data_IF_204574231202
#
_entry.id   IF_204574231202
#
_cell.length_a   1.000
_cell.length_b   1.000
_cell.length_c   1.000
_cell.angle_alpha   90.00
_cell.angle_beta   90.00
_cell.angle_gamma   90.00
#
_symmetry.space_group_name_H-M   'P 1'
#
loop_
_entity.id
_entity.type
_entity.pdbx_description
1 polymer ?
#
# COMPACT_ATOMS: atom_id res chain seq x y z
N UNK A 1 28.56 11.78 -71.40
CA UNK A 1 28.06 10.47 -71.06
C UNK A 1 28.73 9.97 -69.56
N UNK A 2 28.37 10.45 -68.55
CA UNK A 2 29.41 9.99 -67.38
C UNK A 2 28.56 9.11 -66.79
N UNK A 3 28.35 8.16 -66.75
CA UNK A 3 27.78 7.03 -65.61
C UNK A 3 28.63 6.63 -64.13
N UNK A 4 28.29 7.89 -63.37
CA UNK A 4 28.45 7.53 -61.78
C UNK A 4 28.53 6.03 -61.45
N UNK A 5 29.75 5.43 -61.10
CA UNK A 5 29.28 4.20 -60.07
C UNK A 5 29.38 4.44 -58.61
N UNK A 6 27.93 3.90 -58.03
CA UNK A 6 28.20 4.13 -56.23
C UNK A 6 28.12 3.05 -55.72
N UNK A 7 29.34 3.27 -55.02
CA UNK A 7 29.78 1.94 -54.67
C UNK A 7 28.74 2.55 -53.00
N UNK A 8 28.06 0.97 -52.43
CA UNK A 8 27.10 0.85 -51.13
C UNK A 8 27.93 0.29 -50.22
N UNK A 9 28.58 0.73 -49.22
CA UNK A 9 29.18 -0.09 -48.09
C UNK A 9 28.03 -0.48 -47.61
N UNK A 10 27.70 -2.02 -47.14
CA UNK A 10 27.93 -2.89 -46.29
C UNK A 10 28.43 -2.59 -44.97
N UNK A 11 27.80 -1.43 -44.60
CA UNK A 11 27.78 -1.51 -42.89
C UNK A 11 27.41 -2.96 -41.67
N UNK A 12 28.08 -3.94 -41.97
CA UNK A 12 27.66 -4.84 -41.09
C UNK A 12 27.42 -4.40 -39.28
N UNK A 13 26.32 -3.76 -39.32
CA UNK A 13 26.33 -3.15 -37.85
C UNK A 13 26.05 -4.67 -36.91
N UNK A 14 26.69 -5.23 -35.88
CA UNK A 14 27.20 -6.27 -35.22
C UNK A 14 25.10 -6.04 -34.34
N UNK A 15 24.20 -6.89 -34.96
CA UNK A 15 23.07 -6.54 -33.38
C UNK A 15 24.14 -7.37 -32.43
N UNK A 16 23.77 -6.08 -31.81
CA UNK A 16 23.93 -6.62 -30.19
C UNK A 16 22.80 -7.33 -29.90
N UNK A 17 22.70 -8.61 -29.75
CA UNK A 17 21.82 -9.32 -29.00
C UNK A 17 21.97 -8.83 -26.98
N UNK A 18 20.81 -7.87 -26.74
CA UNK A 18 20.94 -7.84 -25.41
C UNK A 18 20.06 -8.98 -25.38
N UNK A 19 20.70 -9.85 -24.97
CA UNK A 19 19.93 -10.52 -23.92
C UNK A 19 19.34 -9.89 -22.88
N UNK A 20 17.84 -9.42 -22.90
CA UNK A 20 16.92 -9.11 -22.03
C UNK A 20 16.73 -10.73 -20.94
N UNK A 21 17.44 -10.84 -20.23
CA UNK A 21 17.38 -11.73 -19.58
C UNK A 21 16.14 -12.12 -18.75
N UNK A 22 15.21 -13.05 -18.55
CA UNK A 22 14.27 -13.11 -18.63
C UNK A 22 14.20 -13.48 -17.00
N UNK A 23 13.07 -12.72 -15.94
CA UNK A 23 12.48 -13.27 -14.80
C UNK A 23 12.69 -14.61 -14.66
N UNK A 24 13.31 -15.03 -13.48
CA UNK A 24 12.99 -16.74 -13.20
C UNK A 24 12.57 -16.98 -11.89
N UNK A 25 11.04 -17.59 -12.07
CA UNK A 25 10.37 -18.35 -10.99
C UNK A 25 11.08 -19.22 -10.49
N UNK A 26 11.34 -18.94 -9.72
CA UNK A 26 11.72 -20.11 -8.66
C UNK A 26 11.09 -20.88 -7.63
N UNK A 27 9.94 -20.49 -7.80
CA UNK A 27 8.71 -21.18 -6.70
C UNK A 27 7.88 -20.49 -6.93
N UNK A 28 6.33 -20.57 -7.16
CA UNK A 28 5.46 -19.86 -6.65
C UNK A 28 4.37 -20.94 -5.77
N UNK A 29 3.78 -19.79 -4.88
CA UNK A 29 2.72 -20.38 -3.93
C UNK A 29 1.50 -19.82 -4.07
N UNK A 30 0.22 -20.35 -3.58
CA UNK A 30 -0.96 -19.85 -3.45
C UNK A 30 -1.76 -20.11 -2.62
N UNK A 31 -2.39 -19.39 -1.59
CA UNK A 31 -3.07 -19.36 0.09
C UNK A 31 -4.17 -18.98 -0.11
N UNK A 32 -5.14 -19.65 0.30
CA UNK A 32 -6.51 -19.08 0.20
C UNK A 32 -7.06 -19.72 1.81
N UNK A 33 -8.00 -18.68 1.93
CA UNK A 33 -8.67 -19.40 3.91
C UNK A 33 -7.77 -19.76 4.46
N UNK A 34 -7.45 -20.85 5.26
CA UNK A 34 -6.74 -21.20 6.41
C UNK A 34 -5.57 -21.48 6.06
N UNK A 35 -5.20 -21.15 4.65
CA UNK A 35 -3.68 -21.48 4.54
C UNK A 35 -3.00 -19.81 4.39
N UNK A 36 -3.69 -18.89 4.77
CA UNK A 36 -3.54 -17.47 4.89
C UNK A 36 -2.67 -17.93 6.22
N UNK A 37 -3.56 -18.16 7.43
CA UNK A 37 -2.74 -18.34 8.85
C UNK A 37 -1.72 -19.26 8.49
N UNK A 38 -1.47 -20.14 8.28
CA UNK A 38 -0.16 -20.78 8.29
C UNK A 38 0.91 -20.04 7.79
N UNK A 39 0.69 -18.97 6.40
CA UNK A 39 2.03 -18.66 6.27
C UNK A 39 2.40 -17.17 7.03
N UNK A 40 1.54 -16.84 7.74
CA UNK A 40 1.62 -15.45 8.07
C UNK A 40 2.33 -15.73 9.63
N UNK A 41 1.91 -16.73 9.89
CA UNK A 41 3.06 -16.90 11.51
C UNK A 41 2.61 -16.22 12.46
N UNK A 42 1.09 -15.66 13.21
CA UNK A 42 0.55 -15.07 13.84
C UNK A 42 0.22 -13.46 13.58
N UNK A 43 1.33 -12.88 12.25
CA UNK A 43 0.34 -11.27 11.67
C UNK A 43 -1.06 -11.06 10.88
N UNK A 44 -1.66 -12.64 10.72
CA UNK A 44 -2.62 -12.89 9.61
C UNK A 44 -4.16 -11.97 10.45
N UNK A 45 -3.57 -11.87 11.51
CA UNK A 45 -4.75 -11.16 12.40
C UNK A 45 -5.45 -9.89 11.83
N UNK A 46 -4.39 -8.89 10.88
CA UNK A 46 -4.76 -7.31 10.63
C UNK A 46 -5.01 -7.77 9.15
N UNK A 47 -4.20 -8.96 8.31
CA UNK A 47 -4.83 -8.76 6.91
C UNK A 47 -6.35 -9.42 7.18
N UNK A 48 -6.83 -10.09 8.12
CA UNK A 48 -8.25 -10.92 8.12
C UNK A 48 -8.99 -9.78 8.15
N UNK A 49 -8.77 -8.84 9.09
CA UNK A 49 -9.80 -7.72 9.95
C UNK A 49 -10.19 -6.38 7.97
N UNK A 50 -8.73 -7.08 7.16
CA UNK A 50 -9.07 -6.06 5.71
C UNK A 50 -9.58 -7.08 4.51
N UNK A 51 -9.94 -8.13 5.18
CA UNK A 51 -10.85 -9.00 4.35
C UNK A 51 -9.86 -9.97 3.32
N UNK A 52 -8.49 -10.40 2.92
CA UNK A 52 -7.93 -10.68 2.44
C UNK A 52 -8.34 -12.34 2.28
N UNK A 53 -8.38 -12.70 0.92
CA UNK A 53 -9.46 -13.44 -0.09
C UNK A 53 -7.94 -14.58 -0.66
N UNK A 54 -7.19 -13.87 -0.72
CA UNK A 54 -5.65 -14.57 -1.64
C UNK A 54 -4.45 -14.27 -1.42
N UNK A 55 -3.90 -14.70 -1.16
CA UNK A 55 -2.18 -14.67 -1.48
C UNK A 55 -1.20 -15.43 -2.24
N UNK A 56 -0.79 -14.55 -3.27
CA UNK A 56 -0.16 -15.49 -4.12
C UNK A 56 1.38 -15.51 -3.89
N UNK A 57 2.38 -16.08 -3.76
CA UNK A 57 3.91 -15.73 -3.35
C UNK A 57 4.42 -16.46 -4.49
N UNK A 58 5.59 -15.32 -4.70
CA UNK A 58 6.47 -15.91 -6.06
C UNK A 58 7.89 -15.57 -5.30
N UNK A 59 8.87 -16.87 -5.34
CA UNK A 59 10.64 -16.68 -5.35
C UNK A 59 11.01 -16.21 -6.65
N UNK A 60 11.46 -15.19 -7.02
CA UNK A 60 12.51 -14.73 -7.83
C UNK A 60 13.78 -14.44 -8.15
N UNK A 61 14.30 -14.87 -9.02
CA UNK A 61 15.64 -14.48 -9.20
C UNK A 61 15.45 -13.62 -11.09
N UNK A 62 16.15 -12.55 -11.01
CA UNK A 62 16.28 -11.69 -12.12
C UNK A 62 17.86 -10.70 -11.76
N UNK A 63 18.75 -11.61 -12.96
CA UNK A 63 19.88 -10.61 -13.27
C UNK A 63 21.28 -11.06 -12.05
N UNK A 64 20.59 -12.44 -11.68
CA UNK A 64 21.45 -12.44 -10.58
C UNK A 64 21.07 -11.69 -8.95
N UNK A 65 19.73 -11.04 -8.68
CA UNK A 65 19.43 -10.49 -7.84
C UNK A 65 18.14 -10.93 -7.29
N UNK A 66 18.05 -11.56 -5.86
CA UNK A 66 16.97 -12.35 -5.65
C UNK A 66 16.07 -11.78 -5.44
N UNK A 67 13.90 -11.78 -5.59
CA UNK A 67 13.34 -11.20 -5.22
C UNK A 67 11.99 -12.10 -4.35
N UNK A 68 11.66 -11.71 -3.30
CA UNK A 68 10.11 -12.62 -2.78
C UNK A 68 9.03 -11.31 -3.13
N UNK A 69 8.30 -11.63 -4.08
CA UNK A 69 6.65 -11.37 -4.28
C UNK A 69 5.76 -11.50 -3.57
N UNK A 70 5.04 -11.01 -3.05
CA UNK A 70 3.79 -11.38 -2.71
C UNK A 70 2.49 -10.64 -3.20
N UNK A 71 1.23 -10.95 -3.70
CA UNK A 71 0.28 -10.20 -3.81
C UNK A 71 -0.96 -10.29 -3.66
N UNK A 72 -1.60 -9.61 -2.75
CA UNK A 72 -2.68 -9.71 -1.77
C UNK A 72 -3.53 -9.08 -2.26
N UNK A 73 -5.15 -10.04 -2.51
CA UNK A 73 -6.33 -9.46 -2.95
C UNK A 73 -6.90 -9.51 -1.78
N UNK A 74 -7.79 -8.36 -1.89
CA UNK A 74 -8.49 -7.98 -0.97
C UNK A 74 -9.67 -7.59 -1.53
N UNK A 75 -11.17 -7.31 -0.76
CA UNK A 75 -11.91 -6.64 -1.21
C UNK A 75 -12.18 -5.96 -2.10
N UNK A 76 -11.29 -4.24 -1.68
CA UNK A 76 -12.08 -3.19 -2.55
C UNK A 76 -10.39 -2.71 -2.15
N UNK A 77 -10.44 -1.65 -3.23
CA UNK A 77 -8.94 -1.02 -3.46
C UNK A 77 -8.68 -0.13 -1.70
N UNK A 78 -9.70 0.56 -1.09
CA UNK A 78 -8.74 1.09 0.08
C UNK A 78 -9.02 0.06 1.15
N UNK A 79 -9.51 -1.49 0.93
CA UNK A 79 -8.47 -2.50 1.80
C UNK A 79 -7.08 -3.02 1.59
N UNK A 80 -6.98 -2.65 0.26
CA UNK A 80 -5.49 -2.76 -0.24
C UNK A 80 -4.66 -1.95 0.38
N UNK A 81 -5.35 -0.13 0.44
CA UNK A 81 -4.44 0.72 0.73
C UNK A 81 -4.46 0.59 2.36
N UNK A 82 -5.19 0.20 3.03
CA UNK A 82 -5.17 0.28 4.58
C UNK A 82 -4.52 -0.09 4.87
N UNK A 83 -3.93 -1.86 4.40
CA UNK A 83 -2.51 -2.76 4.34
C UNK A 83 -0.87 -2.23 3.87
N UNK A 84 -1.26 -1.47 2.76
CA UNK A 84 -0.73 -0.85 2.48
C UNK A 84 0.11 0.21 3.31
N UNK A 85 -1.17 1.27 3.94
CA UNK A 85 -0.64 2.13 4.69
C UNK A 85 -0.10 2.03 5.76
N UNK A 86 -0.19 0.55 6.52
CA UNK A 86 0.33 0.18 7.92
C UNK A 86 1.72 -0.19 7.76
N UNK A 87 1.91 -0.86 6.19
CA UNK A 87 3.18 -1.55 6.30
C UNK A 87 4.49 -0.73 5.41
N UNK A 88 3.81 0.34 4.66
CA UNK A 88 5.32 1.39 4.47
C UNK A 88 5.49 1.86 5.32
N UNK A 89 7.10 2.31 5.11
CA UNK A 89 7.74 2.65 6.20
C UNK A 89 8.63 3.26 5.43
N UNK A 90 9.98 4.70 5.88
CA UNK A 90 10.81 5.16 5.35
C UNK A 90 10.94 5.06 4.16
N UNK A 91 10.03 5.24 3.16
CA UNK A 91 9.75 5.69 2.17
C UNK A 91 10.96 6.57 1.20
N UNK A 92 11.78 6.20 0.93
CA UNK A 92 13.22 7.15 -0.26
C UNK A 92 12.06 7.46 -1.51
N UNK A 93 11.68 6.94 -1.93
CA UNK A 93 10.71 7.20 -3.42
C UNK A 93 9.06 6.96 -3.30
N UNK A 94 8.07 7.90 -3.18
CA UNK A 94 6.66 7.56 -3.10
C UNK A 94 5.70 8.15 -3.99
N UNK A 95 4.92 8.04 -4.53
CA UNK A 95 4.03 8.06 -5.06
C UNK A 95 4.22 8.62 -6.71
N UNK A 96 5.04 7.90 -7.47
CA UNK A 96 6.33 8.75 -8.17
C UNK A 96 5.69 7.65 -9.47
N UNK A 97 5.19 6.21 -9.09
CA UNK A 97 5.18 5.95 -10.53
C UNK A 97 3.84 6.09 -11.51
N UNK A 98 2.99 7.24 -10.98
CA UNK A 98 1.19 7.58 -11.10
C UNK A 98 0.72 6.05 -10.57
N UNK A 99 0.95 5.67 -9.53
CA UNK A 99 0.26 4.93 -8.52
C UNK A 99 0.77 5.11 -7.39
N UNK A 100 -0.10 4.48 -6.22
CA UNK A 100 0.58 4.16 -4.75
C UNK A 100 1.55 3.34 -4.67
N UNK A 101 2.68 3.98 -4.15
CA UNK A 101 4.02 3.09 -4.39
C UNK A 101 5.22 3.42 -3.15
N UNK A 102 5.78 2.98 -2.30
CA UNK A 102 6.75 3.24 -1.62
C UNK A 102 7.77 2.10 -2.04
N UNK A 103 8.79 3.11 -2.36
CA UNK A 103 10.55 2.30 -2.36
C UNK A 103 11.19 2.98 -1.37
N UNK A 104 11.52 1.52 -0.49
CA UNK A 104 12.83 1.66 0.69
C UNK A 104 14.03 0.86 0.25
N UNK A 105 14.54 0.68 1.12
CA UNK A 105 15.65 0.17 1.53
C UNK A 105 15.82 -1.14 0.21
N UNK A 106 15.02 -1.99 1.28
CA UNK A 106 14.87 -3.72 0.83
C UNK A 106 13.18 -3.96 0.01
N UNK A 107 12.63 -2.96 -0.38
CA UNK A 107 11.26 -3.12 -0.29
C UNK A 107 10.57 -2.00 -1.38
N UNK A 108 9.86 -2.70 -2.23
CA UNK A 108 8.74 -2.03 -3.60
C UNK A 108 7.40 -2.39 -2.91
N UNK A 109 6.67 -1.58 -2.16
CA UNK A 109 5.10 -1.82 -2.12
C UNK A 109 4.31 -1.19 -3.03
N UNK A 110 3.34 -1.52 -3.32
CA UNK A 110 2.29 -0.29 -4.38
C UNK A 110 0.69 -1.00 -4.41
N UNK A 111 -0.12 -0.27 -4.60
CA UNK A 111 -1.44 -0.76 -4.75
C UNK A 111 -1.95 -0.66 -5.84
N UNK A 112 -2.31 -1.73 -6.66
CA UNK A 112 -3.30 -1.86 -7.71
C UNK A 112 -4.59 -2.54 -7.56
N UNK A 113 -5.80 -1.29 -7.63
CA UNK A 113 -6.99 -1.60 -7.36
C UNK A 113 -6.85 -2.45 -5.96
N UNK A 114 -7.95 -3.49 -5.69
CA UNK A 114 -8.10 -4.55 -4.75
C UNK A 114 -6.90 -5.40 -4.11
N UNK A 115 -5.59 -4.99 -4.96
CA UNK A 115 -4.28 -5.76 -4.72
C UNK A 115 -3.46 -4.99 -4.05
N UNK A 116 -2.91 -5.51 -2.64
CA UNK A 116 -1.72 -4.80 -2.20
C UNK A 116 -0.29 -5.77 -2.72
N UNK A 117 0.59 -5.17 -3.02
CA UNK A 117 1.83 -5.54 -3.97
C UNK A 117 2.85 -5.22 -3.37
N UNK A 118 3.64 -6.62 -2.42
CA UNK A 118 5.13 -6.08 -1.47
C UNK A 118 6.08 -7.08 -2.36
N UNK A 119 7.29 -6.42 -2.75
CA UNK A 119 8.37 -6.92 -3.26
C UNK A 119 9.52 -6.56 -2.85
N UNK A 120 10.15 -7.55 -1.90
CA UNK A 120 11.21 -7.56 -1.25
C UNK A 120 12.16 -7.84 -2.15
N UNK A 121 13.52 -7.49 -1.83
CA UNK A 121 14.88 -7.59 -2.80
C UNK A 121 15.82 -7.15 -1.54
N UNK A 122 16.00 -8.97 -0.87
CA UNK A 122 16.90 -8.80 0.48
C UNK A 122 18.44 -8.11 0.68
N UNK A 123 18.79 -8.43 -0.44
CA UNK A 123 20.08 -7.67 -0.92
C UNK A 123 20.09 -6.12 -0.47
N UNK A 124 19.50 -5.07 -0.59
CA UNK A 124 19.41 -3.96 -0.55
C UNK A 124 20.09 -3.28 -2.01
N UNK A 125 20.59 -3.50 -2.53
CA UNK A 125 21.61 -3.67 -3.39
C UNK A 125 21.02 -2.48 -4.87
N UNK A 126 21.91 -1.19 -4.73
CA UNK A 126 21.25 -0.16 -5.71
C UNK A 126 20.54 -1.18 -7.26
N UNK A 127 21.30 -2.22 -7.65
CA UNK A 127 21.08 -3.21 -8.57
C UNK A 127 19.26 -3.33 -8.46
N UNK A 128 19.20 -4.00 -7.17
CA UNK A 128 17.73 -4.89 -7.11
C UNK A 128 17.25 -3.43 -7.05
N UNK A 129 17.43 -2.16 -6.08
CA UNK A 129 16.33 -1.35 -6.25
C UNK A 129 15.89 -0.75 -7.86
N UNK A 130 16.85 -0.58 -8.69
CA UNK A 130 16.73 -0.04 -9.70
C UNK A 130 15.78 -1.18 -10.28
N UNK A 131 15.98 -2.56 -10.41
CA UNK A 131 15.17 -3.59 -11.06
C UNK A 131 14.02 -4.16 -10.13
N UNK A 132 13.63 -3.77 -9.40
CA UNK A 132 12.53 -3.98 -8.51
C UNK A 132 11.21 -3.28 -9.23
N UNK A 133 11.17 -2.40 -9.65
CA UNK A 133 10.18 -1.64 -10.53
C UNK A 133 10.18 -2.50 -12.00
N UNK A 134 10.81 -3.13 -13.02
CA UNK A 134 10.64 -3.85 -14.12
C UNK A 134 9.97 -5.03 -13.23
N UNK A 135 10.50 -5.71 -12.49
CA UNK A 135 10.13 -6.87 -11.55
C UNK A 135 8.42 -6.48 -11.65
N UNK A 136 8.28 -5.36 -10.83
CA UNK A 136 6.89 -5.57 -10.12
C UNK A 136 6.39 -5.43 -11.58
N UNK A 137 6.76 -4.59 -12.46
CA UNK A 137 5.73 -3.94 -13.80
C UNK A 137 5.38 -5.46 -14.62
N UNK A 138 6.49 -6.08 -14.24
CA UNK A 138 5.85 -7.63 -15.22
C UNK A 138 5.06 -8.15 -14.61
N UNK A 139 4.52 -8.35 -13.65
CA UNK A 139 3.76 -8.61 -12.82
C UNK A 139 2.64 -7.97 -12.68
N UNK A 140 2.27 -7.27 -12.56
CA UNK A 140 0.91 -6.20 -12.93
C UNK A 140 0.71 -6.39 -14.10
N UNK A 141 1.20 -5.94 -15.00
CA UNK A 141 1.30 -5.86 -16.61
C UNK A 141 0.41 -7.24 -17.09
N UNK A 142 0.31 -8.30 -16.24
CA UNK A 142 -0.13 -9.75 -16.61
C UNK A 142 -1.71 -9.84 -15.94
N UNK A 143 -2.04 -8.92 -15.22
CA UNK A 143 -3.62 -8.80 -14.56
C UNK A 143 -4.53 -8.37 -15.28
N UNK A 144 -4.25 -7.60 -15.80
CA UNK A 144 -5.09 -7.07 -17.45
C UNK A 144 -6.71 -6.53 -17.30
N UNK A 145 -6.39 -5.84 -16.44
CA UNK A 145 -7.84 -5.35 -15.68
C UNK A 145 -7.54 -3.69 -15.48
N UNK A 146 -8.30 -2.82 -16.08
CA UNK A 146 -8.66 -1.61 -15.55
C UNK A 146 -9.05 -1.49 -13.83
N UNK A 147 -7.64 -1.76 -12.96
CA UNK A 147 -8.11 -2.20 -11.68
C UNK A 147 -9.02 -0.60 -11.14
N UNK A 148 -9.97 -0.60 -10.55
CA UNK A 148 -10.66 -0.17 -9.50
C UNK A 148 -9.55 1.14 -8.76
N UNK A 149 -9.88 2.95 -8.52
CA UNK A 149 -9.18 3.53 -8.19
C UNK A 149 -9.60 3.54 -6.76
N UNK A 150 -8.01 3.70 -5.81
CA UNK A 150 -8.64 4.04 -4.40
C UNK A 150 -9.62 5.66 -4.24
N UNK A 151 -10.88 5.40 -3.95
CA UNK A 151 -11.51 7.18 -3.85
C UNK A 151 -11.15 7.80 -2.21
N UNK A 152 -10.05 8.77 -2.51
CA UNK A 152 -9.64 9.58 -1.37
C UNK A 152 -10.45 10.58 -0.97
N UNK A 153 -10.70 10.44 0.16
CA UNK A 153 -11.61 12.19 0.37
C UNK A 153 -10.99 13.03 -0.24
N UNK A 154 -12.23 14.11 -0.36
CA UNK A 154 -11.77 15.51 -0.72
C UNK A 154 -10.53 16.28 0.08
N UNK A 155 -10.88 16.06 1.41
CA UNK A 155 -9.78 16.88 2.39
C UNK A 155 -8.17 16.34 1.87
N UNK A 156 -7.96 15.23 1.76
CA UNK A 156 -7.17 14.66 1.61
C UNK A 156 -6.21 14.37 -0.40
N UNK A 157 -7.33 14.72 -0.91
CA UNK A 157 -7.07 14.42 -2.32
C UNK A 157 -5.46 15.45 -3.20
N UNK A 158 -5.64 16.34 -2.82
CA UNK A 158 -4.60 17.52 -2.91
C UNK A 158 -2.94 17.09 -1.73
N UNK A 159 -3.03 15.53 -0.96
CA UNK A 159 -1.96 15.10 -0.66
C UNK A 159 -1.03 14.61 -1.35
N UNK A 160 0.47 14.96 -0.88
CA UNK A 160 1.28 14.32 -2.22
C UNK A 160 2.54 14.16 -0.93
N UNK A 161 3.15 13.43 -0.84
CA UNK A 161 2.76 11.84 -1.03
C UNK A 161 1.74 11.62 0.17
N UNK A 162 1.08 11.05 -0.20
CA UNK A 162 0.28 10.20 0.64
C UNK A 162 0.65 8.77 1.63
N UNK A 163 1.27 7.71 0.26
CA UNK A 163 2.11 7.00 0.85
C UNK A 163 3.49 7.28 1.93
N UNK A 164 2.81 6.74 2.90
CA UNK A 164 3.75 6.74 4.58
C UNK A 164 3.20 8.22 5.71
N UNK A 165 2.39 8.67 5.17
CA UNK A 165 1.51 9.84 5.61
C UNK A 165 0.07 9.33 6.39
N UNK A 166 -0.66 9.23 4.87
CA UNK A 166 -2.37 8.94 4.74
C UNK A 166 -2.18 7.61 5.23
N UNK A 167 -3.35 7.23 6.36
CA UNK A 167 -3.86 5.87 6.72
C UNK A 167 -5.19 5.73 6.38
N UNK A 168 -5.27 4.29 6.20
CA UNK A 168 -6.65 3.89 6.20
C UNK A 168 -7.10 2.59 6.86
N UNK A 169 -7.64 3.22 7.82
CA UNK A 169 -7.82 2.14 9.34
C UNK A 169 -9.18 1.29 9.34
N UNK A 170 -9.32 0.05 9.01
CA UNK A 170 -10.01 -0.78 9.46
C UNK A 170 -10.50 -1.41 10.62
N UNK A 171 -11.74 -1.87 11.33
CA UNK A 171 -11.65 -2.62 12.50
C UNK A 171 -11.02 -2.17 13.28
N UNK A 172 -10.49 -3.33 14.43
CA UNK A 172 -10.25 -2.66 15.78
C UNK A 172 -7.92 -3.05 16.15
N UNK A 173 -7.83 -3.53 15.32
CA UNK A 173 -6.71 -4.09 15.06
C UNK A 173 -5.81 -2.64 14.54
N UNK A 174 -6.25 -2.54 13.22
CA UNK A 174 -5.40 -1.22 12.49
C UNK A 174 -5.56 0.27 13.53
N UNK A 175 -6.67 0.36 13.69
CA UNK A 175 -6.49 1.36 14.46
C UNK A 175 -6.23 1.18 15.62
N UNK A 176 -5.98 0.69 16.94
CA UNK A 176 -5.51 0.60 18.21
C UNK A 176 -3.73 0.39 17.95
N UNK A 177 -3.13 0.07 16.62
CA UNK A 177 -2.09 0.27 16.24
C UNK A 177 -1.41 1.63 16.09
N UNK A 178 -2.55 2.64 15.53
CA UNK A 178 -1.89 4.05 15.21
C UNK A 178 -2.53 4.97 15.78
N UNK A 179 -3.83 4.86 16.73
CA UNK A 179 -4.54 6.06 17.21
C UNK A 179 -5.02 4.87 18.60
N UNK A 180 -4.62 5.33 20.09
CA UNK A 180 -5.48 4.85 21.20
C UNK A 180 -6.73 5.79 21.67
N UNK A 181 -6.20 6.80 21.45
CA UNK A 181 -7.88 8.29 21.72
C UNK A 181 -8.66 7.76 20.23
N UNK A 182 -8.32 7.91 19.33
CA UNK A 182 -9.17 7.81 18.31
C UNK A 182 -9.77 6.01 18.31
N UNK A 183 -9.52 5.21 19.30
CA UNK A 183 -9.82 3.72 19.14
C UNK A 183 -11.12 3.39 20.11
N UNK A 184 -10.84 4.33 21.23
CA UNK A 184 -11.57 4.55 22.52
C UNK A 184 -12.95 5.56 22.21
N UNK A 185 -12.92 6.16 21.30
CA UNK A 185 -13.93 7.32 20.94
C UNK A 185 -14.87 6.62 20.10
N UNK A 186 -14.18 5.16 19.39
CA UNK A 186 -14.99 4.54 18.07
C UNK A 186 -16.12 3.42 19.10
N UNK A 187 -15.59 3.41 20.29
CA UNK A 187 -15.96 2.08 20.98
C UNK A 187 -17.57 1.94 21.08
N UNK A 188 -17.97 0.77 20.14
CA UNK A 188 -19.70 1.11 19.88
C UNK A 188 -20.00 1.45 18.90
N UNK A 189 -19.06 2.01 18.02
CA UNK A 189 -19.59 3.04 16.80
C UNK A 189 -18.91 1.82 16.26
N UNK A 190 -20.13 1.63 15.28
CA UNK A 190 -20.15 1.21 13.30
C UNK A 190 -19.24 1.96 12.41
N UNK A 191 -18.62 1.76 11.78
CA UNK A 191 -18.10 2.14 10.73
C UNK A 191 -17.18 1.22 9.71
N UNK A 192 -17.55 1.94 8.45
CA UNK A 192 -17.04 1.12 7.49
C UNK A 192 -15.14 1.28 7.22
N UNK A 193 -14.79 2.51 8.33
CA UNK A 193 -13.34 2.70 8.01
C UNK A 193 -13.16 4.28 7.87
N UNK A 194 -11.72 4.38 8.61
CA UNK A 194 -11.48 5.56 8.67
C UNK A 194 -9.61 6.22 7.86
N UNK A 195 -10.11 7.38 7.61
CA UNK A 195 -8.77 7.68 7.20
C UNK A 195 -7.84 8.65 8.23
N UNK A 196 -7.22 8.44 8.09
CA UNK A 196 -6.30 8.83 9.34
C UNK A 196 -4.67 9.55 8.67
N UNK A 197 -4.21 10.69 9.29
CA UNK A 197 -3.54 11.59 9.16
C UNK A 197 -2.41 12.08 10.28
N UNK A 198 -1.16 11.90 10.38
CA UNK A 198 -0.84 12.96 11.82
C UNK A 198 -0.32 14.41 11.88
N UNK A 199 -0.38 15.29 12.58
CA UNK A 199 -0.16 16.05 12.14
C UNK A 199 0.25 16.83 13.16
N UNK A 200 1.33 16.96 13.52
CA UNK A 200 2.42 17.49 14.68
C UNK A 200 1.74 16.59 15.89
N UNK A 201 1.30 17.81 16.86
CA UNK A 201 0.85 17.29 18.15
C UNK A 201 -0.69 16.80 18.32
N UNK A 202 -1.26 16.59 17.15
CA UNK A 202 -2.66 16.47 16.92
C UNK A 202 -2.97 15.47 15.67
N UNK A 203 -3.82 14.84 15.44
CA UNK A 203 -4.38 13.89 14.11
C UNK A 203 -5.68 14.48 13.34
N UNK A 204 -5.67 14.57 12.03
CA UNK A 204 -7.00 14.59 11.38
C UNK A 204 -7.93 13.39 11.09
N UNK A 205 -9.08 12.95 11.42
CA UNK A 205 -9.68 12.09 11.01
C UNK A 205 -11.20 11.80 10.30
N UNK A 206 -10.77 11.31 9.23
CA UNK A 206 -12.29 11.45 8.70
C UNK A 206 -12.94 9.68 8.77
N UNK A 207 -13.94 9.52 9.60
CA UNK A 207 -14.73 8.40 9.61
C UNK A 207 -15.49 8.09 8.65
N UNK A 208 -15.32 6.93 8.27
CA UNK A 208 -16.89 6.73 7.47
C UNK A 208 -17.62 5.58 8.07
N UNK A 209 -18.84 5.87 8.45
CA UNK A 209 -20.07 5.49 9.10
C UNK A 209 -21.09 4.34 8.17
N UNK A 210 -21.57 2.98 8.61
CA UNK A 210 -22.52 2.83 8.29
C UNK A 210 -24.31 3.00 7.90
N UNK A 211 -24.44 3.63 8.91
CA UNK A 211 -25.50 4.57 8.96
C UNK A 211 -25.64 5.92 9.96
N UNK A 212 -26.82 6.44 9.49
CA UNK A 212 -26.98 7.87 9.89
C UNK A 212 -26.92 7.54 11.38
N UNK A 213 -27.40 6.86 12.24
CA UNK A 213 -27.30 6.94 13.54
C UNK A 213 -26.03 6.83 14.27
N UNK A 214 -25.36 6.26 13.75
CA UNK A 214 -23.88 6.09 14.52
C UNK A 214 -23.20 7.68 14.05
N UNK A 215 -23.63 8.69 13.57
CA UNK A 215 -23.30 9.67 13.01
C UNK A 215 -23.86 10.90 14.12
N UNK A 216 -24.97 10.94 14.36
CA UNK A 216 -25.37 11.67 15.74
C UNK A 216 -24.81 10.90 17.02
N UNK A 217 -24.49 9.92 17.09
CA UNK A 217 -24.11 8.85 18.55
C UNK A 217 -22.61 9.59 18.55
N UNK A 218 -21.80 9.37 17.24
CA UNK A 218 -20.16 9.97 17.60
C UNK A 218 -20.19 11.35 17.14
N UNK A 219 -20.93 12.14 17.07
CA UNK A 219 -21.28 13.82 17.18
C UNK A 219 -21.70 14.27 18.31
N UNK A 220 -22.10 13.05 19.60
CA UNK A 220 -22.37 13.59 20.66
C UNK A 220 -21.34 13.76 21.88
N UNK A 221 -20.59 12.54 20.78
CA UNK A 221 -19.12 12.13 22.09
C UNK A 221 -17.97 13.25 21.97
N UNK A 222 -18.41 14.08 20.78
CA UNK A 222 -17.37 15.39 20.40
C UNK A 222 -17.58 16.50 20.34
N UNK A 223 -17.07 17.59 21.15
CA UNK A 223 -16.95 18.98 21.43
C UNK A 223 -16.88 19.52 19.70
N UNK A 224 -17.99 20.18 20.15
CA UNK A 224 -18.26 21.20 18.09
C UNK A 224 -17.59 21.70 17.32
N UNK A 225 -15.93 21.97 18.22
CA UNK A 225 -14.94 22.91 17.72
C UNK A 225 -14.58 21.69 17.17
N UNK A 226 -14.40 20.22 17.50
CA UNK A 226 -13.35 19.56 17.05
C UNK A 226 -13.75 19.19 15.62
N UNK A 227 -15.20 19.07 15.16
CA UNK A 227 -15.91 19.00 14.14
C UNK A 227 -15.89 20.12 12.85
N UNK A 228 -14.79 19.25 11.87
CA UNK A 228 -14.34 20.31 10.46
C UNK A 228 -15.58 20.08 9.59
N UNK A 229 -15.97 19.13 9.40
CA UNK A 229 -16.93 18.85 8.14
C UNK A 229 -17.26 17.23 8.44
N UNK A 230 -19.00 17.66 8.00
CA UNK A 230 -20.04 15.95 8.21
C UNK A 230 -20.85 16.09 7.06
N UNK A 231 -20.46 15.22 6.22
CA UNK A 231 -21.45 14.57 5.43
C UNK A 231 -22.86 13.74 6.31
N UNK A 232 -23.26 12.87 5.01
CA UNK A 232 -24.87 11.96 5.20
C UNK A 232 -24.12 10.80 6.13
N UNK A 233 -23.05 10.49 5.48
CA UNK A 233 -22.20 9.03 6.10
C UNK A 233 -20.78 9.39 6.51
N UNK A 234 -20.42 10.06 6.85
CA UNK A 234 -19.22 10.58 7.33
C UNK A 234 -18.68 11.93 8.45
N UNK A 235 -18.17 11.80 9.29
CA UNK A 235 -17.41 12.90 10.29
C UNK A 235 -16.23 13.21 9.98
N UNK A 236 -15.70 14.53 9.80
CA UNK A 236 -14.14 14.75 9.67
C UNK A 236 -14.40 15.08 11.37
N UNK A 237 -12.79 15.57 12.12
CA UNK A 237 -12.51 15.84 13.17
C UNK A 237 -11.10 15.97 13.00
N UNK A 238 -10.55 16.63 14.15
CA UNK A 238 -9.50 17.29 14.58
C UNK A 238 -9.19 16.52 16.32
N UNK A 239 -8.62 15.68 16.45
CA UNK A 239 -8.11 15.18 17.92
C UNK A 239 -6.64 15.00 18.18
N UNK A 240 -6.60 14.77 19.39
CA UNK A 240 -5.02 14.52 19.97
C UNK A 240 -5.05 13.07 20.44
N UNK A 241 -3.59 12.55 20.44
CA UNK A 241 -3.24 11.72 21.45
C UNK A 241 -3.29 11.90 22.74
N UNK A 242 -3.82 11.28 23.68
CA UNK A 242 -3.20 11.43 25.34
C UNK A 242 -1.90 11.30 25.89
N UNK A 243 -1.36 11.87 26.00
CA UNK A 243 0.30 11.95 26.47
C UNK A 243 0.93 10.84 27.46
N UNK A 244 -0.35 10.34 28.18
CA UNK A 244 -0.22 9.40 29.27
C UNK A 244 -0.54 7.95 28.75
N UNK A 245 -0.56 7.98 27.42
CA UNK A 245 -0.55 6.36 26.32
C UNK A 245 0.61 5.69 25.84
N UNK A 246 1.57 7.12 25.77
CA UNK A 246 2.66 7.11 25.17
C UNK A 246 3.36 6.18 25.23
N UNK A 247 3.80 5.31 26.56
CA UNK A 247 4.64 4.09 26.90
C UNK A 247 4.20 2.55 26.19
N UNK A 248 4.20 3.04 24.98
CA UNK A 248 4.47 1.76 24.23
C UNK A 248 4.87 1.94 22.44
N UNK A 249 6.33 1.92 23.09
CA UNK A 249 7.31 1.89 22.47
C UNK A 249 7.39 0.48 21.39
N UNK A 250 6.81 0.23 20.87
CA UNK A 250 6.55 -0.85 19.92
C UNK A 250 8.11 -0.95 19.08
N UNK A 251 9.10 -1.65 19.51
CA UNK A 251 10.31 -2.14 18.51
C UNK A 251 9.88 -2.77 18.23
N UNK A 252 9.14 -3.53 16.64
CA UNK A 252 9.42 -4.02 16.03
C UNK A 252 10.75 -4.14 15.47
N UNK A 253 11.74 -4.43 15.84
CA UNK A 253 13.24 -4.79 14.78
C UNK A 253 12.56 -5.98 14.16
N UNK A 254 12.24 -6.00 12.13
CA UNK A 254 13.23 -7.04 11.76
C UNK A 254 13.84 -6.37 10.21
#
# INVERSE_FOLDING_TARGET
>A
MIKRLLLVCLLCFPVCRLNAQEITVKRERVFTGTGLYGYMNGGAEQFLEYGVTKLTAYDLEYEGEEYALEIYEMPTPEDAYGIYSLHVFRCQRADTLGCIDCLSTYQLQTVCGSQYVSLVFPSGSKKARKQAEDVLRHFLSLSGEESEKIEFPDAFQSLSPKSGKLKFLRGKIGLSEVSFSLYHLLEGIQYSGVWFIEEDDQYRAIICLEDPDQLETLRSKLPSEQICDTGTLFLEYVGKEDENDSESDGLFGF
#
